data_IF_298771964020
#
_entry.id   IF_298771964020
#
_cell.length_a   1.000
_cell.length_b   1.000
_cell.length_c   1.000
_cell.angle_alpha   90.00
_cell.angle_beta   90.00
_cell.angle_gamma   90.00
#
_symmetry.space_group_name_H-M   'P 1'
#
loop_
_entity.id
_entity.type
_entity.pdbx_description
1 polymer ?
#
# COMPACT_ATOMS: atom_id res chain seq x y z
N UNK A 1 9.11 -12.06 -10.36
CA UNK A 1 9.94 -11.83 -9.63
C UNK A 1 10.20 -11.77 -8.00
N UNK A 2 10.51 -11.82 -7.31
CA UNK A 2 10.86 -11.89 -5.68
C UNK A 2 11.92 -10.61 -5.78
N UNK A 3 11.50 -9.88 -4.46
CA UNK A 3 12.49 -9.07 -3.85
C UNK A 3 13.31 -9.26 -2.95
N UNK A 4 14.34 -8.96 -2.73
CA UNK A 4 15.38 -9.61 -1.64
C UNK A 4 14.94 -8.56 -0.50
N UNK A 5 15.55 -8.85 0.38
CA UNK A 5 15.52 -8.53 1.86
C UNK A 5 16.88 -8.16 2.04
N UNK A 6 16.92 -6.72 2.33
CA UNK A 6 18.21 -5.85 2.54
C UNK A 6 18.48 -6.04 4.34
N UNK A 7 17.24 -6.10 5.35
CA UNK A 7 17.38 -5.66 6.54
C UNK A 7 16.57 -7.03 7.41
N UNK A 8 17.28 -7.00 8.36
CA UNK A 8 17.01 -8.33 9.93
C UNK A 8 15.07 -7.11 9.88
N UNK A 9 14.17 -7.83 10.61
CA UNK A 9 13.00 -7.15 11.35
C UNK A 9 13.47 -6.05 12.37
N UNK A 10 13.08 -4.95 12.13
CA UNK A 10 13.01 -3.38 13.29
C UNK A 10 11.77 -3.96 13.80
N UNK A 11 11.44 -4.62 14.76
CA UNK A 11 9.84 -4.52 15.69
C UNK A 11 10.03 -3.75 16.31
N UNK A 12 10.77 -2.51 17.13
CA UNK A 12 10.65 -1.52 17.98
C UNK A 12 10.51 -0.14 16.82
N UNK A 13 10.23 -0.22 15.07
CA UNK A 13 10.03 0.37 14.12
C UNK A 13 8.35 1.24 14.76
N UNK A 14 8.63 1.92 14.67
CA UNK A 14 6.97 2.97 14.63
C UNK A 14 7.26 4.48 13.69
N UNK A 15 6.32 4.47 12.80
CA UNK A 15 6.45 4.70 11.41
C UNK A 15 5.44 5.90 12.15
N UNK A 16 5.74 7.28 11.22
CA UNK A 16 4.98 8.89 11.98
C UNK A 16 4.06 8.79 10.39
N UNK A 17 2.94 9.70 10.47
CA UNK A 17 1.68 9.77 9.12
C UNK A 17 1.66 11.16 9.05
N UNK A 18 1.53 11.94 8.01
CA UNK A 18 1.77 13.13 7.77
C UNK A 18 0.99 13.41 6.34
N UNK A 19 0.65 14.72 6.20
CA UNK A 19 0.14 14.96 4.73
C UNK A 19 -0.54 14.15 4.06
N UNK A 20 -2.60 13.92 4.72
CA UNK A 20 -3.24 13.54 4.31
C UNK A 20 -3.88 14.36 3.72
N UNK A 21 -4.43 13.71 2.44
CA UNK A 21 -5.44 14.66 1.44
C UNK A 21 -7.19 14.37 2.07
N UNK A 22 -7.57 15.20 2.94
CA UNK A 22 -8.94 14.77 3.54
C UNK A 22 -9.88 15.76 2.81
N UNK A 23 -11.19 15.09 2.58
CA UNK A 23 -12.18 15.52 1.65
C UNK A 23 -13.64 15.15 2.70
N UNK A 24 -15.06 16.31 2.41
CA UNK A 24 -16.08 15.76 3.22
C UNK A 24 -16.28 15.93 4.19
N UNK A 25 -15.86 17.12 5.23
CA UNK A 25 -15.30 17.19 6.65
C UNK A 25 -14.50 15.63 7.32
N UNK A 26 -13.42 15.51 6.80
CA UNK A 26 -12.90 14.43 7.09
C UNK A 26 -13.25 12.80 6.98
N UNK A 27 -14.29 12.73 6.36
CA UNK A 27 -14.92 11.84 6.03
C UNK A 27 -13.98 10.37 5.26
N UNK A 28 -13.31 11.51 4.24
CA UNK A 28 -12.80 10.99 3.14
C UNK A 28 -11.19 11.62 3.38
N UNK A 29 -10.47 10.13 2.67
CA UNK A 29 -8.82 9.77 3.33
C UNK A 29 -8.72 9.62 2.03
N UNK A 30 -8.56 10.25 0.79
CA UNK A 30 -7.80 10.22 -0.73
C UNK A 30 -6.49 9.42 -0.62
N UNK A 31 -5.13 10.26 -0.23
CA UNK A 31 -3.71 10.06 0.41
C UNK A 31 -3.42 9.70 1.93
N UNK A 32 -2.47 9.18 2.36
CA UNK A 32 -1.84 9.76 3.21
C UNK A 32 -0.37 9.05 3.53
N UNK A 33 0.99 10.15 3.88
CA UNK A 33 1.96 9.81 3.52
C UNK A 33 2.57 9.62 4.98
N UNK A 34 3.62 8.07 5.12
CA UNK A 34 4.12 7.07 5.68
C UNK A 34 5.58 7.13 5.94
N UNK A 35 6.29 7.56 6.94
CA UNK A 35 7.56 7.78 6.86
C UNK A 35 8.17 7.43 8.31
N UNK A 36 9.71 6.55 8.11
CA UNK A 36 10.54 6.39 9.62
C UNK A 36 11.76 6.18 9.03
N UNK A 37 12.57 6.70 10.24
CA UNK A 37 14.37 6.72 9.88
C UNK A 37 14.41 5.33 9.52
N UNK A 38 15.11 5.35 8.38
CA UNK A 38 15.82 4.25 7.62
C UNK A 38 16.31 2.81 8.50
N UNK A 39 17.11 2.51 8.00
CA UNK A 39 18.42 1.86 8.24
C UNK A 39 20.08 2.77 8.30
N UNK A 40 20.42 2.95 9.22
CA UNK A 40 21.57 4.10 8.93
C UNK A 40 22.97 3.63 9.13
N UNK A 41 23.55 2.13 8.87
CA UNK A 41 24.33 1.59 8.39
C UNK A 41 24.37 1.22 7.08
N UNK A 42 23.58 0.65 6.63
CA UNK A 42 23.55 0.62 5.07
C UNK A 42 22.54 1.39 4.72
N UNK A 43 22.36 2.76 4.59
CA UNK A 43 20.88 3.27 4.26
C UNK A 43 20.67 3.65 2.82
N UNK A 44 19.40 2.57 2.49
CA UNK A 44 18.15 2.46 1.14
C UNK A 44 17.09 3.89 1.51
N UNK A 45 16.78 4.73 0.67
CA UNK A 45 16.31 5.52 0.79
C UNK A 45 14.68 5.70 -0.60
N UNK A 46 14.36 3.89 -0.37
CA UNK A 46 13.09 3.83 -1.35
C UNK A 46 12.01 4.16 -0.68
N UNK A 47 11.19 4.58 -1.53
CA UNK A 47 9.69 5.16 -1.44
C UNK A 47 8.77 4.16 -2.52
N UNK A 48 7.29 3.71 -1.88
CA UNK A 48 6.30 3.24 -2.55
C UNK A 48 5.27 3.97 -2.25
N UNK A 49 4.53 3.42 -3.02
CA UNK A 49 2.57 3.54 -2.85
C UNK A 49 2.00 1.99 -2.89
N UNK A 50 1.39 2.53 -1.57
CA UNK A 50 0.83 1.30 -1.15
C UNK A 50 -1.00 1.83 -1.51
N UNK A 51 -1.49 0.72 -2.23
CA UNK A 51 -3.10 0.68 -2.55
C UNK A 51 -3.96 -0.63 -1.60
N UNK A 52 -5.03 0.14 -1.37
CA UNK A 52 -5.70 -0.92 -0.28
C UNK A 52 -6.90 -0.30 -0.43
N UNK A 53 -7.79 -1.38 0.03
CA UNK A 53 -9.14 -1.20 -0.03
C UNK A 53 -9.83 0.50 0.70
N UNK A 54 -9.72 0.61 1.60
CA UNK A 54 -10.75 2.38 2.58
C UNK A 54 -9.76 2.66 3.69
N UNK A 55 -9.32 3.83 3.94
CA UNK A 55 -9.07 4.20 5.12
C UNK A 55 -9.89 3.43 5.95
N UNK A 56 -9.01 3.31 7.37
CA UNK A 56 -9.40 2.75 8.27
C UNK A 56 -9.39 3.58 9.74
N UNK A 57 -8.53 3.52 10.24
CA UNK A 57 -8.39 4.55 11.65
C UNK A 57 -7.05 5.41 11.54
N UNK A 58 -5.89 5.24 10.81
CA UNK A 58 -5.00 6.45 10.30
C UNK A 58 -4.78 7.36 10.02
N UNK A 59 -4.59 8.26 10.66
CA UNK A 59 -4.53 9.62 10.23
C UNK A 59 -3.08 10.64 10.30
N UNK A 60 -3.11 12.16 10.31
CA UNK A 60 -1.70 12.90 10.37
C UNK A 60 -1.33 12.82 12.10
N UNK A 61 -1.94 12.26 13.00
CA UNK A 61 -1.44 12.26 13.93
C UNK A 61 -1.10 10.83 14.57
N UNK A 62 -1.45 9.73 13.85
CA UNK A 62 -1.61 8.42 14.23
C UNK A 62 -1.80 6.94 13.29
N UNK A 63 -0.71 6.29 13.33
CA UNK A 63 -0.32 5.15 12.57
C UNK A 63 -1.51 3.94 12.80
N UNK A 64 -1.47 2.93 12.37
CA UNK A 64 -3.06 1.88 13.05
C UNK A 64 -1.79 0.97 12.59
N UNK A 65 -2.54 -0.42 13.08
CA UNK A 65 -2.02 -1.62 12.69
C UNK A 65 -1.32 -2.12 11.62
N UNK A 66 -2.38 -1.44 10.23
CA UNK A 66 -2.17 -1.95 8.89
C UNK A 66 -0.74 -1.20 8.26
N UNK A 67 -0.71 0.58 8.57
CA UNK A 67 0.47 1.12 8.36
C UNK A 67 1.59 0.77 9.36
N UNK A 68 1.91 0.31 10.58
CA UNK A 68 3.00 0.23 11.20
C UNK A 68 3.53 -1.42 10.76
N UNK A 69 1.96 -2.40 10.42
CA UNK A 69 2.76 -3.81 9.52
C UNK A 69 3.45 -3.70 8.47
N UNK A 70 3.08 -2.49 7.55
CA UNK A 70 3.48 -2.57 6.13
C UNK A 70 4.75 -1.81 6.15
N UNK A 71 4.85 -0.68 7.32
CA UNK A 71 6.14 -0.10 7.33
C UNK A 71 7.09 -0.42 8.14
N UNK A 72 7.27 -1.75 8.94
CA UNK A 72 7.98 -2.47 9.33
C UNK A 72 8.57 -3.54 8.29
N UNK A 73 7.27 -4.28 7.58
CA UNK A 73 7.65 -5.02 6.43
C UNK A 73 8.82 -4.44 5.34
N UNK A 74 8.58 -3.14 4.68
CA UNK A 74 8.66 -2.40 3.30
C UNK A 74 10.56 -1.68 3.95
N UNK A 75 10.52 -1.70 5.68
CA UNK A 75 11.75 -1.40 6.11
C UNK A 75 12.85 -2.34 5.66
N UNK A 76 12.37 -3.68 5.96
CA UNK A 76 13.53 -5.05 5.66
C UNK A 76 13.48 -4.92 4.07
N UNK A 77 13.27 -4.08 3.08
CA UNK A 77 13.39 -4.37 1.71
C UNK A 77 14.01 -2.86 1.39
N UNK A 78 14.48 -1.75 2.78
CA UNK A 78 15.24 -0.49 2.14
C UNK A 78 14.38 0.44 1.73
N UNK A 79 13.16 0.86 1.99
CA UNK A 79 11.71 1.22 2.01
C UNK A 79 12.16 2.46 3.48
N UNK A 80 11.62 3.53 3.28
CA UNK A 80 11.90 4.41 4.13
C UNK A 80 10.51 5.50 4.45
N UNK A 81 9.91 5.25 3.32
CA UNK A 81 7.89 6.01 2.95
C UNK A 81 7.28 5.34 2.22
N UNK A 82 5.91 5.32 2.40
CA UNK A 82 5.32 5.01 1.57
C UNK A 82 4.10 6.20 1.41
N UNK A 83 3.57 5.90 0.24
CA UNK A 83 1.97 6.78 0.43
C UNK A 83 0.88 6.06 0.47
N UNK A 84 -0.04 5.82 0.97
CA UNK A 84 -1.19 5.05 1.12
C UNK A 84 -2.51 5.55 -0.01
N UNK A 85 -2.46 5.12 -0.48
CA UNK A 85 -3.70 5.10 -1.65
C UNK A 85 -4.71 4.16 -1.16
N UNK A 86 -5.99 4.23 -1.35
CA UNK A 86 -7.28 3.60 -1.11
C UNK A 86 -8.27 3.18 -2.78
N UNK A 87 -8.58 2.18 -2.85
CA UNK A 87 -9.41 1.97 -3.88
C UNK A 87 -11.11 3.43 -3.45
N UNK A 88 -11.20 2.88 -2.42
CA UNK A 88 -12.05 4.00 -1.54
C UNK A 88 -11.53 4.93 -0.95
N UNK A 89 -12.04 6.20 -0.63
CA UNK A 89 -11.43 7.57 -0.20
C UNK A 89 -12.25 7.49 1.20
N UNK A 90 -13.58 6.68 1.60
CA UNK A 90 -14.21 6.31 2.52
C UNK A 90 -13.62 6.24 3.81
N UNK A 91 -13.41 6.80 5.01
CA UNK A 91 -13.28 6.08 6.14
C UNK A 91 -14.31 5.28 6.73
N UNK A 92 -13.42 3.78 6.62
CA UNK A 92 -14.57 2.56 7.37
C UNK A 92 -13.89 1.78 8.28
N UNK A 93 -13.65 1.45 9.16
CA UNK A 93 -13.48 0.08 9.79
C UNK A 93 -14.25 -1.07 9.11
N UNK A 94 -15.02 -1.17 8.79
CA UNK A 94 -16.20 -2.23 8.23
C UNK A 94 -16.41 -2.31 7.00
N UNK A 95 -16.34 -3.63 5.79
CA UNK A 95 -16.93 -3.42 4.44
C UNK A 95 -17.65 -2.61 4.25
N UNK A 96 -18.94 -2.92 5.12
CA UNK A 96 -20.03 -2.83 4.81
C UNK A 96 -20.50 -1.09 4.72
N UNK A 97 -19.75 -0.17 5.73
CA UNK A 97 -19.54 0.93 5.64
C UNK A 97 -18.52 1.85 4.51
N UNK A 98 -18.42 0.99 3.56
CA UNK A 98 -17.23 1.67 2.25
C UNK A 98 -18.64 2.92 1.67
N UNK A 99 -18.23 3.45 1.31
CA UNK A 99 -19.04 4.55 0.29
C UNK A 99 -18.65 5.02 -0.83
N UNK A 100 -19.57 3.77 -1.57
CA UNK A 100 -19.34 3.22 -2.98
C UNK A 100 -19.09 5.19 -4.38
N UNK A 101 -19.40 6.01 -3.79
CA UNK A 101 -19.83 7.40 -4.79
C UNK A 101 -18.24 7.38 -4.21
N UNK A 102 -17.21 7.13 -3.07
CA UNK A 102 -16.55 7.65 -2.88
C UNK A 102 -15.33 7.04 -3.36
N UNK A 103 -15.20 6.73 -4.66
CA UNK A 103 -13.88 5.79 -5.35
C UNK A 103 -12.85 6.65 -5.49
N UNK A 104 -11.71 6.88 -5.24
CA UNK A 104 -10.74 7.15 -5.47
C UNK A 104 -10.16 7.51 -7.26
N UNK A 105 -10.18 8.55 -7.81
CA UNK A 105 -9.81 8.83 -9.20
C UNK A 105 -8.27 8.85 -9.43
N UNK A 106 -7.26 7.94 -9.44
CA UNK A 106 -6.04 7.63 -9.71
C UNK A 106 -5.29 8.37 -10.80
N UNK A 107 -5.72 8.98 -11.11
CA UNK A 107 -5.15 9.98 -12.69
C UNK A 107 -4.33 11.16 -11.59
N UNK A 108 -5.32 11.32 -10.48
CA UNK A 108 -4.57 12.68 -9.60
C UNK A 108 -3.79 12.13 -9.18
N UNK A 109 -3.38 11.10 -8.82
CA UNK A 109 -1.72 10.28 -8.48
C UNK A 109 -0.94 10.07 -8.91
N UNK A 110 -1.04 9.90 -10.16
CA UNK A 110 -0.20 9.91 -11.38
C UNK A 110 1.13 10.14 -11.46
N UNK A 111 1.65 11.31 -10.78
CA UNK A 111 3.08 11.52 -10.24
C UNK A 111 3.64 10.85 -9.17
N UNK A 112 2.73 10.57 -7.99
CA UNK A 112 3.11 9.93 -6.76
C UNK A 112 3.51 8.34 -7.08
N UNK A 113 2.35 7.89 -8.24
CA UNK A 113 3.17 6.60 -8.99
C UNK A 113 4.14 6.85 -9.59
N UNK A 114 4.68 7.52 -10.37
CA UNK A 114 5.36 7.93 -11.29
C UNK A 114 7.25 7.98 -10.29
N UNK A 115 6.86 8.97 -9.28
CA UNK A 115 8.12 8.86 -8.42
C UNK A 115 8.19 7.91 -7.44
N UNK A 116 7.90 7.16 -7.12
CA UNK A 116 7.80 5.98 -6.84
C UNK A 116 8.73 5.13 -7.12
N UNK A 117 9.07 3.78 -6.27
CA UNK A 117 10.31 3.00 -7.04
C UNK A 117 9.35 1.47 -6.99
N UNK A 118 8.18 1.16 -6.16
CA UNK A 118 7.62 0.47 -6.57
C UNK A 118 5.91 1.13 -5.84
N UNK A 119 5.09 0.40 -6.17
CA UNK A 119 3.87 -0.01 -5.87
C UNK A 119 3.15 -1.22 -5.77
N UNK A 120 2.54 -0.74 -4.55
CA UNK A 120 2.22 -2.45 -3.64
C UNK A 120 0.77 -2.07 -3.35
N UNK A 121 0.32 -3.66 -4.66
CA UNK A 121 -1.25 -4.32 -3.91
C UNK A 121 -1.19 -4.79 -2.66
N UNK A 122 -1.92 -3.75 -1.83
CA UNK A 122 -2.33 -4.34 -0.17
C UNK A 122 -4.11 -4.80 -0.06
N UNK A 123 -4.57 -5.13 -1.12
CA UNK A 123 -6.11 -4.68 -0.60
C UNK A 123 -6.60 -6.51 -0.49
N UNK A 124 -5.96 -7.29 0.34
CA UNK A 124 -6.54 -8.81 0.32
C UNK A 124 -6.60 -9.32 -0.63
N UNK A 125 -6.95 -10.89 -0.17
CA UNK A 125 -7.10 -11.92 -1.11
C UNK A 125 -8.10 -12.68 -1.76
N UNK A 126 -9.20 -11.66 -0.93
CA UNK A 126 -10.70 -11.94 -1.66
C UNK A 126 -10.68 -11.33 -3.22
N UNK A 127 -10.74 -11.87 -3.93
CA UNK A 127 -10.97 -11.83 -5.62
C UNK A 127 -12.17 -10.93 -6.08
N UNK A 128 -13.20 -11.20 -5.49
CA UNK A 128 -14.69 -10.96 -5.83
C UNK A 128 -15.12 -10.02 -5.09
N UNK A 129 -14.47 -9.85 -4.38
CA UNK A 129 -15.05 -7.96 -3.54
C UNK A 129 -14.19 -6.82 -4.57
N UNK A 130 -14.87 -5.96 -4.96
CA UNK A 130 -14.25 -4.87 -5.26
C UNK A 130 -13.49 -5.23 -7.44
N UNK A 131 -13.93 -6.45 -7.46
CA UNK A 131 -13.49 -6.64 -9.05
C UNK A 131 -13.16 -5.74 -9.86
N UNK A 132 -14.64 -5.18 -10.05
CA UNK A 132 -14.60 -4.10 -11.13
C UNK A 132 -13.48 -2.98 -10.66
N UNK A 133 -13.38 -2.09 -9.27
CA UNK A 133 -13.03 -1.12 -9.03
C UNK A 133 -11.19 -1.90 -8.54
N UNK A 134 -11.07 -3.12 -9.04
CA UNK A 134 -9.62 -3.78 -9.24
C UNK A 134 -8.94 -3.69 -10.05
N UNK A 135 -9.75 -3.99 -10.85
CA UNK A 135 -9.88 -3.95 -12.37
C UNK A 135 -9.51 -2.73 -12.95
N UNK A 136 -10.16 -1.96 -13.23
CA UNK A 136 -10.16 -0.27 -13.35
C UNK A 136 -8.50 0.33 -12.84
N UNK A 137 -7.85 -0.28 -11.75
CA UNK A 137 -7.23 0.44 -11.07
C UNK A 137 -6.07 -0.40 -11.76
N UNK A 138 -6.02 -1.93 -12.18
CA UNK A 138 -5.11 -2.85 -12.78
C UNK A 138 -5.00 -2.03 -14.61
N UNK A 139 -6.01 -1.73 -14.88
CA UNK A 139 -5.86 -1.01 -16.44
C UNK A 139 -5.60 0.10 -16.30
N UNK A 140 -5.48 1.02 -15.46
CA UNK A 140 -4.72 2.41 -15.23
C UNK A 140 -3.45 2.45 -15.62
N UNK A 141 -3.25 1.39 -13.97
CA UNK A 141 -1.22 1.13 -14.10
C UNK A 141 -0.85 0.28 -15.17
N UNK A 142 -1.50 -0.54 -16.10
CA UNK A 142 -1.01 -0.71 -17.48
C UNK A 142 -0.98 -0.07 -18.46
N UNK A 143 -1.99 0.88 -18.24
CA UNK A 143 -2.27 2.07 -19.66
C UNK A 143 -1.09 3.16 -19.07
N UNK A 144 -0.52 3.60 -18.05
CA UNK A 144 0.40 4.11 -17.18
C UNK A 144 1.47 3.78 -17.73
N UNK A 145 2.00 2.25 -18.05
CA UNK A 145 3.11 1.78 -18.24
C UNK A 145 3.51 1.41 -16.93
N UNK A 146 2.67 1.00 -15.23
CA UNK A 146 3.46 1.63 -14.25
C UNK A 146 3.70 -0.42 -13.93
N UNK A 147 3.34 -1.38 -14.94
CA UNK A 147 3.06 -2.48 -14.04
C UNK A 147 3.90 -3.40 -13.97
N UNK A 148 6.01 -2.79 -14.36
CA UNK A 148 7.27 -3.33 -14.07
C UNK A 148 7.56 -3.17 -12.75
N UNK A 149 6.61 -2.16 -12.05
CA UNK A 149 7.23 -2.05 -10.60
C UNK A 149 5.99 -1.91 -9.89
N UNK A 150 4.89 -2.48 -9.86
CA UNK A 150 3.77 -3.68 -9.36
C UNK A 150 4.06 -4.38 -8.70
N UNK A 151 4.04 -4.53 -7.45
CA UNK A 151 4.26 -6.15 -6.59
C UNK A 151 3.50 -6.11 -5.45
N UNK A 152 3.37 -7.55 -4.67
CA UNK A 152 2.07 -8.26 -3.98
C UNK A 152 3.15 -8.69 -2.57
N UNK A 153 2.15 -8.75 -1.64
CA UNK A 153 3.13 -9.48 -0.17
C UNK A 153 2.37 -10.43 -0.56
N UNK A 154 3.37 -12.01 -0.56
CA UNK A 154 3.19 -13.33 -1.18
C UNK A 154 3.36 -14.07 0.32
N UNK A 155 2.62 -14.96 1.07
CA UNK A 155 2.93 -15.99 1.84
C UNK A 155 3.63 -16.92 0.88
N UNK A 156 3.49 -17.24 -0.64
CA UNK A 156 3.77 -18.51 -0.70
C UNK A 156 5.06 -18.13 -2.39
N UNK A 157 4.73 -17.07 -2.23
CA UNK A 157 5.89 -16.33 -3.61
C UNK A 157 4.60 -16.34 -4.39
N UNK A 158 3.41 -16.56 -4.60
CA UNK A 158 2.26 -16.30 -5.90
C UNK A 158 2.25 -14.95 -6.15
N UNK A 159 2.90 -14.58 -7.59
CA UNK A 159 2.92 -12.93 -7.79
C UNK A 159 1.34 -12.47 -7.86
N UNK A 160 0.09 -13.42 -7.58
CA UNK A 160 -1.30 -12.86 -7.43
C UNK A 160 -1.98 -12.63 -6.97
N UNK A 161 -1.07 -12.74 -5.36
CA UNK A 161 -1.07 -12.54 -3.80
C UNK A 161 -1.52 -11.29 -3.48
N UNK A 162 -2.55 -10.75 -3.62
CA UNK A 162 -2.44 -9.55 -2.85
C UNK A 162 -2.64 -9.45 -1.22
N UNK A 163 -1.92 -9.89 -0.45
CA UNK A 163 -2.06 -9.99 1.21
C UNK A 163 -2.12 -8.43 1.56
N UNK A 164 -2.99 -8.32 2.50
CA UNK A 164 -3.72 -6.94 3.16
C UNK A 164 -2.73 -7.31 4.26
N UNK A 165 -1.81 -5.96 4.50
CA UNK A 165 -0.99 -5.80 5.44
C UNK A 165 -1.21 -6.35 7.00
N UNK A 166 -2.29 -6.15 7.32
CA UNK A 166 -2.68 -6.38 8.69
C UNK A 166 -2.89 -8.12 8.95
N UNK A 167 -2.88 -8.79 7.61
CA UNK A 167 -2.65 -10.55 7.80
C UNK A 167 -1.79 -10.85 7.42
N UNK A 168 -0.14 -9.97 6.97
CA UNK A 168 0.64 -10.58 6.73
C UNK A 168 2.05 -10.98 8.15
N UNK A 169 2.54 -12.43 8.17
CA UNK A 169 4.00 -12.22 8.77
C UNK A 169 4.94 -11.48 7.93
N UNK A 170 5.98 -11.42 8.81
CA UNK A 170 7.23 -10.94 7.99
C UNK A 170 7.93 -11.75 7.47
N UNK A 171 7.68 -13.10 7.50
CA UNK A 171 8.23 -14.11 6.44
C UNK A 171 7.84 -13.87 5.63
N UNK A 172 6.54 -13.22 5.23
CA UNK A 172 6.41 -13.14 3.54
C UNK A 172 7.39 -12.53 2.35
N UNK A 173 6.75 -12.56 1.48
CA UNK A 173 7.88 -12.33 0.05
C UNK A 173 7.01 -11.18 -0.29
N UNK A 174 8.00 -10.57 -0.97
CA UNK A 174 7.34 -9.10 -1.86
C UNK A 174 7.91 -9.62 -3.04
N UNK A 175 6.35 -9.47 -3.67
CA UNK A 175 6.85 -10.53 -5.56
C UNK A 175 6.43 -9.32 -6.32
N UNK A 176 7.06 -9.79 -7.44
CA UNK A 176 6.10 -8.82 -8.81
C UNK A 176 4.91 -9.28 -8.64
N UNK A 177 3.86 -8.60 -9.32
CA UNK A 177 2.92 -8.88 -9.37
C UNK A 177 2.23 -9.31 -10.85
N UNK A 178 2.11 -10.45 -10.77
CA UNK A 178 0.89 -11.17 -12.09
C UNK A 178 -0.13 -10.94 -12.17
N UNK A 179 -1.05 -10.54 -13.22
CA UNK A 179 -2.38 -11.00 -12.89
C UNK A 179 -1.93 -12.65 -13.19
N UNK A 180 -2.80 -13.07 -12.75
CA UNK A 180 -3.68 -14.14 -12.75
C UNK A 180 -4.38 -14.49 -14.03
N UNK A 181 -3.90 -15.37 -15.03
CA UNK A 181 -4.88 -16.05 -16.08
C UNK A 181 -6.11 -16.38 -16.15
#
# INVERSE_FOLDING_TARGET
MTYEKLYELRQTLRPTTKDGLYTDNEKNREILTVRWSGNTENPKNFSAVAIGINPSKANDERSDKTLTQLARFLDMYGFTNFKMLNIFSSYSTQQTGIRANTQTDFSKFKGCLEDADMIILAWGTDRSAYKDEKNRILEFLKAEKFMEKVFCISETGNSSDTRHPSRISYSYQLVQFEESA
#
